data_IF_668350153841
#
_entry.id   IF_668350153841
#
_cell.length_a   1.000
_cell.length_b   1.000
_cell.length_c   1.000
_cell.angle_alpha   90.00
_cell.angle_beta   90.00
_cell.angle_gamma   90.00
#
_symmetry.space_group_name_H-M   'P 1'
#
loop_
_entity.id
_entity.type
_entity.pdbx_description
1 polymer ?
#
# COMPACT_ATOMS: atom_id res chain seq x y z
N UNK A 1 12.79 21.47 17.29
CA UNK A 1 14.04 21.12 18.12
C UNK A 1 14.77 21.89 17.91
N UNK A 2 15.73 22.10 19.25
CA UNK A 2 16.96 22.92 19.70
C UNK A 2 18.04 22.82 18.44
N UNK A 3 18.62 23.10 18.15
CA UNK A 3 20.00 23.34 17.80
C UNK A 3 21.05 22.64 18.82
N UNK A 4 22.63 21.98 17.69
CA UNK A 4 23.34 21.75 18.58
C UNK A 4 24.19 23.03 19.82
N UNK A 5 24.16 23.96 19.09
CA UNK A 5 24.56 25.39 19.56
C UNK A 5 23.80 26.03 20.94
N UNK A 6 22.97 26.25 20.54
CA UNK A 6 21.56 26.27 21.51
C UNK A 6 21.28 25.80 22.61
N UNK A 7 21.72 24.16 22.74
CA UNK A 7 21.37 23.51 23.69
C UNK A 7 23.03 23.94 24.74
N UNK A 8 24.02 23.65 24.05
CA UNK A 8 25.71 24.24 24.66
C UNK A 8 25.37 25.40 25.50
N UNK A 9 24.86 26.25 24.68
CA UNK A 9 24.99 28.16 25.04
C UNK A 9 23.78 28.12 26.51
N UNK A 10 22.30 27.10 26.41
CA UNK A 10 21.34 26.59 27.60
C UNK A 10 22.10 26.44 28.82
N UNK A 11 23.24 25.22 28.73
CA UNK A 11 24.10 24.61 29.85
C UNK A 11 25.38 25.65 30.29
N UNK A 12 26.05 25.80 29.16
CA UNK A 12 27.27 27.22 29.62
C UNK A 12 26.57 28.07 30.50
N UNK A 13 25.70 28.53 30.35
CA UNK A 13 24.43 29.89 31.21
C UNK A 13 24.00 29.33 32.36
N UNK A 14 23.66 28.23 32.01
CA UNK A 14 22.94 27.25 33.51
C UNK A 14 24.05 27.06 34.49
N UNK A 15 25.36 27.08 34.00
CA UNK A 15 26.74 26.70 35.00
C UNK A 15 26.87 27.55 35.27
N UNK A 16 27.22 29.09 34.72
CA UNK A 16 27.35 30.38 35.20
C UNK A 16 26.59 31.31 35.86
N UNK A 17 25.40 30.64 36.31
CA UNK A 17 24.33 31.31 36.86
C UNK A 17 24.06 30.66 38.21
N UNK A 18 25.28 29.56 38.16
CA UNK A 18 25.04 28.94 39.57
C UNK A 18 24.10 27.91 39.75
N UNK A 19 23.60 27.41 38.73
CA UNK A 19 22.91 26.37 38.15
C UNK A 19 21.39 26.16 39.05
N UNK A 20 21.12 27.94 38.81
CA UNK A 20 19.33 28.20 38.44
C UNK A 20 18.48 28.45 37.21
N UNK A 21 18.21 27.16 37.25
CA UNK A 21 16.77 27.16 35.88
C UNK A 21 16.18 28.30 35.79
N UNK A 22 15.14 29.34 36.67
CA UNK A 22 14.89 29.99 36.18
C UNK A 22 15.24 31.05 35.90
N UNK A 23 16.80 31.37 36.04
CA UNK A 23 17.52 32.33 35.41
C UNK A 23 17.68 32.42 34.32
N UNK A 24 18.48 31.19 33.94
CA UNK A 24 18.53 30.35 32.44
C UNK A 24 17.42 30.74 31.44
N UNK A 25 16.35 30.28 31.81
CA UNK A 25 15.30 30.00 31.16
C UNK A 25 14.65 32.31 31.10
N UNK A 26 14.51 32.37 31.83
CA UNK A 26 14.49 34.22 31.28
C UNK A 26 15.31 34.68 30.38
N UNK A 27 16.91 34.49 30.51
CA UNK A 27 17.53 35.10 30.11
C UNK A 27 17.49 34.46 28.21
N UNK A 28 17.04 32.95 28.03
CA UNK A 28 17.10 33.03 26.66
C UNK A 28 15.97 33.14 26.25
N UNK A 29 14.66 32.57 26.86
CA UNK A 29 13.54 32.41 26.73
C UNK A 29 13.10 30.98 26.27
N UNK A 30 14.54 30.07 25.81
CA UNK A 30 14.08 28.51 25.67
C UNK A 30 15.22 28.14 26.71
N UNK A 31 15.16 27.00 27.11
CA UNK A 31 14.41 25.44 27.08
C UNK A 31 13.27 25.05 28.25
N UNK A 32 12.49 24.23 28.19
CA UNK A 32 11.79 23.63 29.32
C UNK A 32 13.01 23.39 30.34
N UNK A 33 12.51 23.46 31.43
CA UNK A 33 13.23 23.52 32.98
C UNK A 33 13.50 21.74 32.61
N UNK A 34 12.97 20.91 31.94
CA UNK A 34 12.91 19.41 31.90
C UNK A 34 14.47 19.32 30.94
N UNK A 35 14.21 19.77 29.86
CA UNK A 35 14.98 20.16 28.91
C UNK A 35 16.62 20.20 29.47
N UNK A 36 16.54 21.52 30.03
CA UNK A 36 17.66 21.76 30.96
C UNK A 36 18.16 20.98 31.94
N UNK A 37 17.72 20.51 32.42
CA UNK A 37 18.10 19.09 33.58
C UNK A 37 18.71 18.27 32.62
N UNK A 38 17.76 17.52 31.66
CA UNK A 38 18.63 16.43 30.82
C UNK A 38 19.91 16.70 30.26
N UNK A 39 19.84 17.74 29.58
CA UNK A 39 21.10 18.74 28.86
C UNK A 39 22.11 18.95 29.86
N UNK A 40 21.93 18.98 31.01
CA UNK A 40 23.06 19.29 32.02
C UNK A 40 23.94 18.16 32.58
N UNK A 41 22.43 17.04 32.94
CA UNK A 41 23.04 15.47 33.13
C UNK A 41 23.97 15.02 32.05
N UNK A 42 23.53 15.06 30.89
CA UNK A 42 24.09 14.74 29.98
C UNK A 42 25.51 15.64 29.60
N UNK A 43 25.97 16.47 30.13
CA UNK A 43 27.37 17.72 29.90
C UNK A 43 27.99 16.99 31.13
N UNK A 44 27.23 17.21 32.06
CA UNK A 44 28.16 16.20 33.33
C UNK A 44 28.62 14.82 33.36
N UNK A 45 27.86 13.70 32.05
CA UNK A 45 28.65 12.33 31.99
C UNK A 45 29.91 12.33 31.07
N UNK A 46 30.03 13.42 30.14
CA UNK A 46 30.53 13.44 28.82
C UNK A 46 31.33 14.48 28.70
N UNK A 47 31.15 15.57 29.49
CA UNK A 47 31.77 16.88 29.14
C UNK A 47 31.68 17.61 28.00
N UNK A 48 30.18 16.92 26.89
CA UNK A 48 29.69 17.28 25.90
C UNK A 48 28.27 16.87 26.07
N UNK A 49 27.62 17.51 25.31
CA UNK A 49 26.13 16.46 24.83
C UNK A 49 25.71 16.45 22.85
N UNK A 50 24.94 15.29 23.33
CA UNK A 50 24.89 14.65 21.56
C UNK A 50 24.52 15.52 20.44
N UNK A 51 25.00 15.05 19.37
CA UNK A 51 24.54 16.42 18.35
C UNK A 51 23.42 15.87 17.91
N UNK A 52 23.15 14.56 18.22
CA UNK A 52 20.77 14.20 17.69
C UNK A 52 20.91 13.57 19.12
N UNK A 53 19.29 13.04 18.91
CA UNK A 53 18.75 12.38 19.66
C UNK A 53 19.28 10.67 19.69
N UNK A 54 20.12 10.30 20.61
CA UNK A 54 20.42 9.00 20.84
C UNK A 54 19.40 8.49 21.41
N UNK A 55 18.57 7.50 20.82
CA UNK A 55 17.77 6.52 21.51
C UNK A 55 18.89 5.81 22.57
N UNK A 56 18.73 5.81 23.82
CA UNK A 56 19.53 5.20 24.60
C UNK A 56 19.40 4.04 24.89
N UNK A 57 20.48 3.23 24.96
CA UNK A 57 20.62 1.71 25.58
C UNK A 57 19.48 0.24 24.89
N UNK A 58 20.03 -0.19 24.18
CA UNK A 58 18.99 -1.67 23.98
C UNK A 58 18.66 -2.35 25.37
N UNK A 59 17.19 -2.24 25.60
CA UNK A 59 16.48 -2.72 26.86
C UNK A 59 16.94 -4.30 26.92
N UNK A 60 17.20 -5.25 25.83
CA UNK A 60 17.83 -6.14 25.67
C UNK A 60 19.27 -6.58 25.40
N UNK A 61 19.85 -7.04 26.43
CA UNK A 61 21.42 -7.46 25.64
C UNK A 61 21.44 -8.73 24.53
N UNK A 62 22.28 -8.45 23.81
CA UNK A 62 22.67 -9.68 22.89
C UNK A 62 22.40 -10.63 22.58
N UNK A 63 22.86 -11.57 24.28
CA UNK A 63 23.04 -12.51 24.48
C UNK A 63 21.12 -12.87 24.96
N UNK A 64 20.33 -11.92 25.45
CA UNK A 64 19.02 -12.33 25.30
C UNK A 64 18.38 -12.38 24.09
N UNK A 65 18.98 -12.02 23.27
CA UNK A 65 18.61 -11.87 21.59
C UNK A 65 18.85 -12.76 21.00
N UNK A 66 20.05 -13.50 20.88
CA UNK A 66 20.66 -14.88 20.82
C UNK A 66 19.87 -16.24 21.26
N UNK A 67 18.96 -15.88 22.14
CA UNK A 67 18.68 -17.11 22.70
C UNK A 67 17.01 -16.92 22.32
N UNK A 68 16.86 -16.19 22.65
CA UNK A 68 15.03 -15.34 21.95
C UNK A 68 14.87 -16.23 20.56
N UNK A 69 15.89 -16.06 19.62
CA UNK A 69 16.02 -16.52 18.40
C UNK A 69 16.35 -17.69 17.88
N UNK A 70 17.19 -18.47 18.81
CA UNK A 70 17.52 -19.83 19.19
C UNK A 70 15.93 -20.71 19.28
N UNK A 71 15.84 -20.37 20.29
CA UNK A 71 14.57 -20.87 20.87
C UNK A 71 13.06 -21.26 19.72
N UNK A 72 13.23 -19.89 19.14
CA UNK A 72 12.35 -19.72 17.54
C UNK A 72 12.73 -21.01 16.58
N UNK A 73 13.75 -20.58 16.18
CA UNK A 73 14.57 -21.80 15.12
C UNK A 73 14.10 -23.26 15.74
N UNK A 74 14.54 -23.80 17.23
CA UNK A 74 14.61 -25.04 18.01
C UNK A 74 13.16 -25.59 18.24
N UNK A 75 12.09 -24.50 18.40
CA UNK A 75 10.28 -24.80 19.17
C UNK A 75 9.68 -24.51 17.83
N UNK A 76 9.79 -24.91 16.72
CA UNK A 76 8.72 -24.71 15.63
C UNK A 76 8.14 -23.68 14.80
N UNK A 77 8.94 -22.38 14.92
CA UNK A 77 9.26 -21.37 14.15
C UNK A 77 7.44 -20.14 15.05
N UNK A 78 7.44 -20.88 15.84
CA UNK A 78 5.92 -19.58 16.82
C UNK A 78 6.13 -18.91 17.09
N UNK A 79 6.24 -17.71 17.22
CA UNK A 79 6.27 -16.49 17.58
C UNK A 79 6.29 -16.03 18.87
N UNK A 80 4.32 -16.46 19.59
CA UNK A 80 3.59 -16.65 19.81
C UNK A 80 3.89 -17.64 21.70
N UNK A 81 4.66 -18.68 21.11
CA UNK A 81 5.06 -19.64 22.01
C UNK A 81 6.12 -19.22 22.41
N UNK A 82 7.04 -19.04 21.69
CA UNK A 82 8.26 -18.23 22.08
C UNK A 82 8.61 -16.81 23.03
N UNK A 83 7.69 -16.16 22.59
CA UNK A 83 7.57 -15.16 23.55
C UNK A 83 6.45 -15.39 25.00
N UNK A 84 5.63 -16.31 25.21
CA UNK A 84 5.48 -17.50 26.52
C UNK A 84 6.10 -18.21 26.84
N UNK A 85 7.21 -18.84 26.56
CA UNK A 85 7.88 -19.46 27.00
C UNK A 85 9.19 -18.35 27.68
N UNK A 86 9.41 -17.75 26.73
CA UNK A 86 11.11 -17.03 27.66
C UNK A 86 10.28 -15.49 28.59
N UNK A 87 8.66 -15.16 28.38
CA UNK A 87 8.40 -13.95 29.56
C UNK A 87 8.70 -12.92 28.84
N UNK A 88 9.92 -12.81 27.79
CA UNK A 88 10.17 -11.63 26.85
C UNK A 88 10.55 -12.69 25.55
N UNK A 89 10.83 -11.49 24.38
CA UNK A 89 10.46 -10.11 24.23
C UNK A 89 9.03 -10.04 23.78
N UNK A 90 8.48 -8.95 23.24
CA UNK A 90 7.02 -8.88 22.45
C UNK A 90 7.20 -9.56 21.42
N UNK A 91 6.12 -9.73 20.99
CA UNK A 91 5.86 -10.33 19.27
C UNK A 91 6.80 -9.71 18.38
N UNK A 92 6.40 -7.98 18.35
CA UNK A 92 7.31 -7.53 17.39
C UNK A 92 8.33 -7.19 17.38
N UNK A 93 9.08 -7.40 18.31
CA UNK A 93 10.96 -7.06 18.59
C UNK A 93 11.23 -8.69 18.60
N UNK A 94 10.42 -9.58 18.78
CA UNK A 94 11.18 -10.71 18.38
C UNK A 94 11.34 -10.84 16.77
N UNK A 95 10.21 -10.51 16.29
CA UNK A 95 10.13 -10.45 14.61
C UNK A 95 11.09 -9.55 14.41
N UNK A 96 11.27 -8.37 15.09
CA UNK A 96 12.52 -7.71 14.15
C UNK A 96 14.12 -8.33 14.39
N UNK A 97 14.46 -9.57 15.16
CA UNK A 97 15.63 -9.88 15.47
C UNK A 97 15.77 -11.29 14.98
N UNK A 98 14.45 -11.94 14.54
CA UNK A 98 14.53 -12.73 13.30
C UNK A 98 14.28 -12.43 12.13
N UNK A 99 13.84 -11.18 11.39
CA UNK A 99 14.47 -10.68 10.15
C UNK A 99 16.10 -10.43 10.06
N UNK A 100 16.49 -9.59 11.42
CA UNK A 100 18.41 -9.66 11.21
C UNK A 100 19.01 -10.35 11.37
N UNK A 101 18.48 -11.29 11.86
CA UNK A 101 19.42 -13.01 11.86
C UNK A 101 19.19 -13.91 10.36
N UNK A 102 18.09 -13.95 9.99
CA UNK A 102 17.34 -14.68 9.35
C UNK A 102 16.24 -13.78 8.28
N UNK A 103 16.73 -13.22 7.40
CA UNK A 103 15.40 -12.28 6.45
C UNK A 103 14.81 -13.86 5.72
N UNK A 104 15.39 -15.05 5.63
CA UNK A 104 14.58 -15.68 4.55
C UNK A 104 13.58 -16.86 5.48
N UNK A 105 14.05 -16.54 7.18
CA UNK A 105 13.25 -17.19 8.01
C UNK A 105 11.44 -17.10 7.99
N UNK A 106 11.09 -15.75 7.86
CA UNK A 106 10.13 -16.02 7.87
C UNK A 106 9.27 -15.62 6.41
N UNK A 107 9.44 -16.37 5.40
CA UNK A 107 8.47 -17.11 4.37
C UNK A 107 7.27 -17.09 4.99
N UNK A 108 6.46 -15.90 4.56
CA UNK A 108 4.74 -15.54 5.31
C UNK A 108 4.04 -16.43 4.65
N UNK A 109 4.01 -17.79 4.28
CA UNK A 109 3.22 -18.20 3.58
C UNK A 109 1.74 -17.79 4.08
N UNK A 110 1.85 -16.64 3.29
CA UNK A 110 0.19 -16.03 3.23
C UNK A 110 -0.48 -16.86 2.23
N UNK A 111 -1.35 -17.18 3.11
CA UNK A 111 -1.79 -18.69 3.31
C UNK A 111 -2.79 -18.60 1.49
N UNK A 112 -2.39 -19.86 0.74
CA UNK A 112 -3.05 -20.34 -0.63
C UNK A 112 -3.78 -18.99 -1.42
N UNK A 113 -3.13 -17.61 -1.69
CA UNK A 113 -3.40 -16.43 -2.72
C UNK A 113 -2.63 -16.99 -4.19
N UNK A 114 -1.43 -17.42 -3.72
CA UNK A 114 -0.25 -17.68 -4.96
C UNK A 114 -0.30 -18.84 -5.38
N UNK A 115 -1.59 -19.95 -5.41
CA UNK A 115 -1.21 -21.26 -6.89
C UNK A 115 -1.99 -20.97 -7.91
N UNK A 116 -2.69 -19.81 -7.83
CA UNK A 116 -3.46 -19.47 -9.06
C UNK A 116 -2.63 -19.09 -10.15
N UNK A 117 -1.86 -19.72 -10.78
CA UNK A 117 -1.02 -18.88 -11.59
C UNK A 117 -1.80 -17.35 -12.44
N UNK A 118 -1.02 -16.21 -12.51
CA UNK A 118 -1.55 -15.76 -13.27
C UNK A 118 -2.43 -15.83 -14.00
N UNK A 119 -3.99 -15.32 -14.14
CA UNK A 119 -4.75 -15.28 -15.62
C UNK A 119 -4.22 -13.94 -16.41
N UNK A 120 -3.93 -14.60 -17.86
CA UNK A 120 -4.26 -13.08 -18.76
C UNK A 120 -5.23 -11.85 -18.40
N UNK A 121 -4.55 -11.00 -18.83
CA UNK A 121 -5.91 -10.03 -18.85
C UNK A 121 -6.78 -9.98 -20.34
N UNK A 122 -6.45 -10.90 -20.98
CA UNK A 122 -7.55 -11.37 -21.96
C UNK A 122 -8.35 -12.74 -21.44
N UNK A 123 -7.45 -13.26 -20.49
CA UNK A 123 -8.93 -14.79 -19.99
C UNK A 123 -9.51 -14.05 -18.84
N UNK A 124 -8.92 -12.65 -18.43
CA UNK A 124 -10.01 -11.97 -17.25
C UNK A 124 -10.97 -11.11 -18.18
N UNK A 125 -10.89 -10.62 -19.20
CA UNK A 125 -11.72 -10.34 -19.96
C UNK A 125 -12.62 -10.99 -20.75
N UNK A 126 -12.47 -12.12 -21.24
CA UNK A 126 -13.27 -13.22 -21.84
C UNK A 126 -14.13 -13.21 -20.42
N UNK A 127 -14.13 -13.96 -19.33
CA UNK A 127 -14.58 -14.28 -18.19
C UNK A 127 -15.38 -13.00 -18.21
N UNK A 128 -15.27 -12.16 -18.07
CA UNK A 128 -16.31 -10.84 -17.75
C UNK A 128 -17.32 -10.84 -18.74
N UNK A 129 -16.68 -10.48 -20.43
CA UNK A 129 -18.04 -10.73 -21.57
C UNK A 129 -18.83 -11.88 -21.33
N UNK A 130 -18.01 -13.51 -20.66
CA UNK A 130 -19.23 -14.43 -20.78
C UNK A 130 -20.24 -14.55 -19.46
N UNK A 131 -19.52 -13.62 -18.05
CA UNK A 131 -20.39 -13.39 -16.91
C UNK A 131 -21.61 -12.20 -17.35
N UNK A 132 -21.33 -11.48 -18.30
CA UNK A 132 -22.65 -10.59 -18.71
C UNK A 132 -23.25 -10.75 -19.69
N UNK A 133 -22.89 -11.71 -20.51
CA UNK A 133 -23.66 -12.32 -21.79
C UNK A 133 -24.10 -13.80 -21.31
N UNK A 134 -24.15 -14.44 -20.45
CA UNK A 134 -24.13 -15.95 -19.82
C UNK A 134 -25.90 -16.10 -20.19
N UNK A 135 -25.50 -17.10 -20.51
CA UNK A 135 -27.31 -17.46 -20.45
C UNK A 135 -27.38 -18.77 -19.04
N UNK A 136 -26.26 -19.46 -18.67
CA UNK A 136 -26.02 -20.37 -17.28
C UNK A 136 -25.50 -19.20 -16.45
N UNK A 137 -25.27 -20.25 -15.23
CA UNK A 137 -25.23 -19.49 -14.08
C UNK A 137 -23.89 -18.94 -13.81
N UNK A 138 -23.50 -18.03 -12.72
CA UNK A 138 -22.28 -16.94 -12.74
C UNK A 138 -21.28 -18.05 -12.13
N UNK A 139 -21.80 -19.22 -11.57
CA UNK A 139 -21.69 -20.45 -10.86
C UNK A 139 -20.56 -20.98 -12.27
N UNK A 140 -20.96 -21.79 -12.96
CA UNK A 140 -20.83 -22.46 -14.38
C UNK A 140 -19.61 -21.32 -15.23
N UNK A 141 -19.81 -20.38 -15.37
CA UNK A 141 -18.91 -19.43 -15.60
C UNK A 141 -17.56 -19.60 -14.62
N UNK A 142 -17.64 -19.33 -13.49
CA UNK A 142 -16.45 -19.65 -12.73
C UNK A 142 -16.12 -20.85 -12.44
N UNK A 143 -16.30 -21.99 -13.29
CA UNK A 143 -15.98 -23.29 -12.75
C UNK A 143 -15.23 -23.13 -14.60
N UNK A 144 -15.85 -22.52 -15.28
CA UNK A 144 -15.04 -23.40 -16.58
C UNK A 144 -13.92 -22.32 -16.62
N UNK A 145 -13.34 -21.21 -15.34
CA UNK A 145 -12.32 -20.69 -16.02
C UNK A 145 -11.60 -21.13 -14.67
N UNK A 146 -12.00 -21.92 -13.67
CA UNK A 146 -11.38 -22.61 -12.73
C UNK A 146 -11.55 -20.77 -11.44
N UNK A 147 -12.06 -20.19 -11.05
CA UNK A 147 -12.02 -19.26 -10.51
C UNK A 147 -13.72 -19.19 -9.45
N UNK A 148 -13.06 -18.93 -8.38
CA UNK A 148 -14.43 -18.51 -7.28
C UNK A 148 -15.10 -17.51 -8.03
N UNK A 149 -16.58 -17.28 -7.81
CA UNK A 149 -17.45 -16.48 -8.45
C UNK A 149 -17.22 -15.62 -7.66
N UNK A 150 -16.65 -15.18 -6.58
CA UNK A 150 -16.33 -13.81 -6.05
C UNK A 150 -15.55 -13.26 -6.83
N UNK A 151 -14.38 -13.94 -6.84
CA UNK A 151 -13.25 -13.51 -7.89
C UNK A 151 -13.39 -12.84 -9.22
N UNK A 152 -15.19 -13.43 -9.87
CA UNK A 152 -15.77 -13.10 -11.19
C UNK A 152 -16.86 -12.32 -11.10
N UNK A 153 -16.82 -11.63 -9.94
CA UNK A 153 -17.76 -10.33 -9.73
C UNK A 153 -16.45 -9.31 -9.22
N UNK A 154 -15.41 -9.46 -8.80
CA UNK A 154 -14.28 -8.64 -8.43
C UNK A 154 -13.83 -8.02 -9.31
N UNK A 155 -13.67 -9.26 -10.92
CA UNK A 155 -12.93 -8.81 -12.15
C UNK A 155 -14.17 -7.88 -12.82
N UNK A 156 -15.20 -8.11 -12.66
CA UNK A 156 -16.62 -7.46 -13.14
C UNK A 156 -16.50 -5.69 -12.70
N UNK A 157 -16.60 -6.00 -11.03
CA UNK A 157 -16.48 -4.50 -10.36
C UNK A 157 -14.96 -3.94 -10.93
N UNK A 158 -13.83 -4.38 -10.84
CA UNK A 158 -12.47 -3.11 -11.73
C UNK A 158 -12.70 -2.76 -12.86
N UNK A 159 -13.65 -3.32 -13.74
CA UNK A 159 -13.24 -3.21 -15.06
C UNK A 159 -14.31 -2.72 -15.43
N UNK A 160 -15.88 -2.33 -14.69
CA UNK A 160 -16.79 -1.85 -15.15
C UNK A 160 -17.49 -0.91 -14.13
N UNK A 161 -16.75 -1.42 -12.93
CA UNK A 161 -16.95 0.04 -12.07
C UNK A 161 -18.48 -0.89 -11.33
N UNK A 162 -18.34 -0.30 -10.29
CA UNK A 162 -19.43 -1.16 -8.82
C UNK A 162 -21.29 -0.87 -9.67
N UNK A 163 -20.86 0.30 -10.04
CA UNK A 163 -22.38 0.93 -10.72
C UNK A 163 -22.97 0.33 -12.00
N UNK A 164 -22.30 -0.63 -12.70
CA UNK A 164 -22.75 -1.22 -14.15
C UNK A 164 -23.73 -2.48 -14.01
N UNK A 165 -24.84 -2.10 -14.41
CA UNK A 165 -25.53 -3.74 -14.09
C UNK A 165 -24.92 -4.61 -13.95
N UNK A 166 -25.26 -5.47 -12.97
CA UNK A 166 -25.01 -6.77 -12.51
C UNK A 166 -25.82 -7.79 -13.83
N UNK A 167 -26.36 -7.53 -14.69
CA UNK A 167 -27.42 -8.31 -15.83
C UNK A 167 -27.56 -7.64 -16.26
N UNK A 168 -26.83 -7.74 -17.47
CA UNK A 168 -28.47 -7.65 -18.32
C UNK A 168 -29.26 -8.40 -18.80
N UNK A 169 -30.21 -8.34 -18.55
CA UNK A 169 -31.81 -8.84 -18.01
C UNK A 169 -31.34 -10.27 -18.86
N UNK A 170 -31.54 -11.26 -18.59
CA UNK A 170 -31.50 -12.50 -18.95
C UNK A 170 -32.12 -12.72 -20.12
N UNK A 171 -31.30 -13.38 -21.27
CA UNK A 171 -31.74 -13.20 -22.74
C UNK A 171 -32.82 -14.73 -22.58
N UNK A 172 -34.24 -13.84 -22.24
CA UNK A 172 -35.32 -14.82 -22.27
C UNK A 172 -35.26 -15.63 -23.46
N UNK A 173 -34.84 -16.84 -23.50
CA UNK A 173 -35.09 -17.52 -24.70
C UNK A 173 -36.03 -16.83 -25.69
N UNK A 174 -35.75 -16.35 -27.35
CA UNK A 174 -36.67 -15.95 -27.91
C UNK A 174 -37.03 -17.11 -28.67
N UNK A 175 -38.55 -17.14 -28.42
CA UNK A 175 -39.74 -18.34 -28.78
C UNK A 175 -39.02 -18.75 -30.04
N UNK A 176 -38.85 -20.46 -29.77
CA UNK A 176 -38.02 -20.65 -31.39
C UNK A 176 -39.01 -20.84 -32.85
N UNK A 177 -39.92 -19.66 -32.38
CA UNK A 177 -40.76 -19.74 -33.55
C UNK A 177 -41.14 -17.70 -34.12
N UNK A 178 -39.71 -18.15 -34.05
CA UNK A 178 -39.67 -16.74 -34.99
C UNK A 178 -39.00 -16.80 -36.56
N UNK A 179 -40.03 -15.89 -37.31
CA UNK A 179 -40.08 -16.67 -38.28
C UNK A 179 -38.54 -16.03 -39.14
N UNK A 180 -37.79 -16.79 -40.13
CA UNK A 180 -36.53 -16.83 -40.12
C UNK A 180 -36.29 -15.30 -41.23
N UNK A 181 -37.49 -14.57 -41.91
CA UNK A 181 -37.11 -13.48 -42.26
C UNK A 181 -37.04 -12.75 -41.43
N UNK A 182 -37.65 -12.29 -39.99
CA UNK A 182 -37.58 -11.28 -39.19
C UNK A 182 -36.08 -11.32 -38.03
N UNK A 183 -35.79 -12.86 -38.16
CA UNK A 183 -34.22 -13.01 -37.76
C UNK A 183 -33.45 -12.59 -38.55
N UNK A 184 -33.50 -12.54 -39.74
CA UNK A 184 -32.49 -11.68 -40.66
C UNK A 184 -32.33 -10.36 -40.68
N UNK A 185 -33.72 -10.01 -40.84
CA UNK A 185 -33.76 -8.54 -40.26
C UNK A 185 -33.29 -7.66 -39.04
N UNK A 186 -33.17 -8.56 -38.05
CA UNK A 186 -32.89 -8.38 -36.55
C UNK A 186 -30.83 -8.17 -36.75
N UNK A 187 -30.55 -10.10 -37.48
CA UNK A 187 -29.62 -9.69 -38.02
C UNK A 187 -28.54 -8.36 -38.44
N UNK A 188 -29.48 -7.95 -39.89
CA UNK A 188 -29.03 -6.73 -40.67
C UNK A 188 -28.97 -6.02 -39.34
N UNK A 189 -30.12 -5.27 -38.48
CA UNK A 189 -29.92 -4.08 -37.49
C UNK A 189 -28.95 -4.18 -36.59
N UNK A 190 -28.55 -5.29 -36.38
CA UNK A 190 -27.57 -5.50 -35.06
C UNK A 190 -26.04 -5.29 -35.88
N UNK A 191 -25.98 -5.46 -37.19
CA UNK A 191 -24.60 -5.46 -37.64
C UNK A 191 -24.77 -3.62 -37.85
N UNK A 192 -25.76 -3.17 -38.46
CA UNK A 192 -25.69 -1.84 -38.35
C UNK A 192 -24.97 -1.34 -36.73
N UNK A 193 -25.77 -1.59 -36.25
CA UNK A 193 -25.09 -1.25 -34.96
C UNK A 193 -23.94 -1.53 -34.17
N UNK A 194 -23.80 -2.58 -34.54
CA UNK A 194 -21.63 -2.87 -34.32
C UNK A 194 -20.93 -2.16 -34.92
N UNK A 195 -21.32 -1.94 -36.59
CA UNK A 195 -20.70 -0.93 -37.46
C UNK A 195 -20.52 0.70 -36.38
N UNK A 196 -22.05 1.06 -36.29
CA UNK A 196 -21.93 2.56 -35.65
C UNK A 196 -21.00 2.35 -34.23
N UNK A 197 -21.17 1.48 -33.71
CA UNK A 197 -20.29 1.79 -31.88
C UNK A 197 -19.11 1.91 -32.64
N UNK A 198 -18.57 0.53 -33.44
CA UNK A 198 -17.20 0.86 -33.65
C UNK A 198 -16.83 2.12 -34.00
N UNK A 199 -17.34 2.95 -35.16
CA UNK A 199 -16.83 3.97 -35.05
C UNK A 199 -16.87 4.91 -34.31
N UNK A 200 -17.89 4.95 -33.39
CA UNK A 200 -18.10 6.16 -32.12
C UNK A 200 -16.92 5.53 -31.07
N UNK A 201 -16.58 4.39 -31.04
CA UNK A 201 -15.00 3.86 -30.08
C UNK A 201 -13.75 4.32 -30.95
N UNK A 202 -13.73 4.18 -32.12
CA UNK A 202 -12.80 4.90 -32.92
C UNK A 202 -12.68 6.57 -32.64
N UNK A 203 -13.24 6.80 -32.90
CA UNK A 203 -13.57 8.77 -32.45
C UNK A 203 -13.05 8.77 -31.09
N UNK A 204 -13.83 8.08 -30.17
CA UNK A 204 -13.37 8.21 -28.44
C UNK A 204 -12.14 7.78 -28.35
N UNK A 205 -11.38 6.77 -29.18
CA UNK A 205 -10.08 6.66 -29.33
C UNK A 205 -8.71 7.85 -29.57
N UNK A 206 -9.08 8.33 -30.72
CA UNK A 206 -8.85 9.33 -32.05
C UNK A 206 -9.02 10.83 -30.71
N UNK A 207 -9.94 10.66 -30.01
CA UNK A 207 -10.22 12.09 -29.39
C UNK A 207 -8.83 12.06 -27.58
N UNK A 208 -9.35 10.53 -27.22
CA UNK A 208 -8.49 10.00 -25.82
C UNK A 208 -6.64 10.38 -26.22
N UNK A 209 -6.17 10.13 -27.61
CA UNK A 209 -5.05 10.16 -28.24
C UNK A 209 -4.55 11.87 -28.55
N UNK A 210 -5.46 12.58 -29.11
CA UNK A 210 -5.62 14.29 -28.95
C UNK A 210 -5.16 14.58 -27.56
N UNK A 211 -5.94 14.32 -26.92
CA UNK A 211 -6.05 14.66 -25.04
C UNK A 211 -4.59 14.30 -24.38
N UNK A 212 -4.09 13.33 -24.84
CA UNK A 212 -2.68 12.73 -24.32
C UNK A 212 -1.49 13.66 -24.55
N UNK A 213 -1.71 13.93 -26.13
CA UNK A 213 -0.52 14.74 -26.93
C UNK A 213 -0.65 15.89 -26.55
N UNK A 214 -2.16 16.92 -26.19
CA UNK A 214 -1.95 17.95 -25.99
C UNK A 214 -1.97 17.93 -24.28
N UNK A 215 -1.90 16.91 -23.31
CA UNK A 215 -1.57 17.25 -22.25
C UNK A 215 0.15 17.51 -22.10
N UNK A 216 0.49 16.74 -22.71
CA UNK A 216 2.11 16.54 -23.36
C UNK A 216 2.54 17.85 -23.83
N UNK A 217 1.83 18.50 -24.45
CA UNK A 217 2.31 20.06 -24.94
C UNK A 217 2.43 20.89 -23.98
N UNK A 218 1.33 21.28 -23.48
CA UNK A 218 0.65 22.40 -21.88
C UNK A 218 1.78 22.15 -21.00
N UNK A 219 2.33 20.89 -21.33
CA UNK A 219 3.34 21.08 -19.65
C UNK A 219 5.46 21.56 -20.14
N UNK A 220 5.43 21.67 -21.80
CA UNK A 220 6.59 21.69 -22.56
C UNK A 220 6.47 23.46 -22.22
N UNK A 221 5.34 24.31 -22.30
CA UNK A 221 5.20 25.72 -22.64
C UNK A 221 4.84 26.16 -20.89
N UNK A 222 4.65 25.60 -20.57
CA UNK A 222 5.05 26.27 -18.96
C UNK A 222 6.13 25.99 -18.27
N UNK A 223 7.19 25.59 -19.27
CA UNK A 223 8.33 26.14 -18.21
C UNK A 223 9.04 26.69 -18.96
N UNK A 224 8.45 27.28 -20.33
CA UNK A 224 9.30 28.22 -21.16
C UNK A 224 9.18 29.70 -20.57
N UNK A 225 8.37 30.16 -19.47
CA UNK A 225 8.34 31.38 -19.23
C UNK A 225 8.69 31.71 -18.07
N UNK A 226 9.33 31.14 -17.09
CA UNK A 226 10.32 31.33 -15.84
C UNK A 226 11.81 32.03 -16.11
N UNK A 227 12.00 32.45 -16.67
CA UNK A 227 13.15 33.16 -16.99
C UNK A 227 13.38 34.34 -17.53
N UNK A 228 13.46 35.71 -17.01
CA UNK A 228 13.58 36.79 -17.17
C UNK A 228 12.70 38.04 -16.16
N UNK A 229 13.70 37.95 -14.94
CA UNK A 229 13.42 39.37 -14.49
C UNK A 229 14.18 39.39 -13.24
#
# INVERSE_FOLDING_TARGET
MYSYAERMQAVQLYIKLGKRIGATIRQLGFPTKNSLKQWYREYERHLDLPAGYVRTVPWYSDEQKRVAVEHYLSHGRCLAQTAKALGYPCRTTLSAWIDEHDPDARRRVVGKVGTAKPRSEQQKQAAVIDLCSRRESARDVAEKVGVSRQTLYNWKDQRLGREAPASMTRHRDLPQTADREELQRELETLRRDVQRLQLEHDLLEKANELLKKGSSQNSVERFGQISYS
#
